data_IF_988414128360
#
_entry.id   IF_988414128360
#
_cell.length_a   1.000
_cell.length_b   1.000
_cell.length_c   1.000
_cell.angle_alpha   90.00
_cell.angle_beta   90.00
_cell.angle_gamma   90.00
#
_symmetry.space_group_name_H-M   'P 1'
#
loop_
_entity.id
_entity.type
_entity.pdbx_description
1 polymer ?
#
# COMPACT_ATOMS: atom_id res chain seq x y z
N UNK A 1 -3.67 0.94 33.91
CA UNK A 1 -2.95 2.08 33.23
C UNK A 1 -3.22 2.13 31.73
N UNK A 2 -2.90 2.84 30.60
CA UNK A 2 -2.85 2.99 29.68
C UNK A 2 -1.68 2.84 29.38
N UNK A 3 -0.92 1.89 27.74
CA UNK A 3 -0.23 1.45 27.79
C UNK A 3 0.22 2.57 26.84
N UNK A 4 2.02 2.87 26.97
CA UNK A 4 2.56 4.16 26.70
C UNK A 4 3.00 3.74 25.28
N UNK A 5 2.42 3.72 24.22
CA UNK A 5 2.75 3.54 22.68
C UNK A 5 3.97 4.49 22.32
N UNK A 6 4.37 6.15 23.14
CA UNK A 6 5.40 6.38 22.42
C UNK A 6 6.77 5.69 22.71
N UNK A 7 6.80 4.92 23.58
CA UNK A 7 8.06 3.96 23.85
C UNK A 7 7.88 2.36 22.99
N UNK A 8 6.98 2.43 22.13
CA UNK A 8 6.42 0.81 22.15
C UNK A 8 7.44 0.88 20.62
N UNK A 9 7.96 0.10 19.91
CA UNK A 9 8.30 -0.55 18.59
C UNK A 9 7.11 0.13 17.66
N UNK A 10 7.53 0.94 16.23
CA UNK A 10 6.74 1.46 15.36
C UNK A 10 5.42 0.54 14.86
N UNK A 11 6.08 -0.86 15.03
CA UNK A 11 5.10 -1.93 14.22
C UNK A 11 3.95 -2.93 15.69
N UNK A 12 3.73 -1.75 16.98
CA UNK A 12 3.01 -2.16 17.71
C UNK A 12 1.49 -2.27 17.80
N UNK A 13 1.06 -3.00 17.38
CA UNK A 13 -0.39 -3.16 17.63
C UNK A 13 -0.94 -3.02 18.94
N UNK A 14 -2.12 -2.33 19.02
CA UNK A 14 -3.03 -2.09 20.14
C UNK A 14 -3.99 -3.14 19.96
N UNK A 15 -4.73 -3.57 19.26
CA UNK A 15 -5.52 -4.92 19.34
C UNK A 15 -4.67 -6.00 18.95
N UNK A 16 -4.48 -7.07 19.61
CA UNK A 16 -3.68 -7.93 19.69
C UNK A 16 -4.17 -9.20 18.77
N UNK A 17 -5.83 -9.27 19.25
CA UNK A 17 -6.83 -9.95 18.39
C UNK A 17 -7.00 -9.67 16.83
N UNK A 18 -6.26 -9.10 16.22
CA UNK A 18 -6.13 -8.68 14.92
C UNK A 18 -4.61 -8.30 14.40
N UNK A 19 -3.39 -8.98 14.98
CA UNK A 19 -2.33 -8.84 14.65
C UNK A 19 -2.31 -9.97 13.81
N UNK A 20 -1.58 -10.09 12.71
CA UNK A 20 -1.52 -10.99 11.44
C UNK A 20 0.06 -11.26 11.25
N UNK A 21 0.51 -12.39 12.05
CA UNK A 21 1.87 -12.68 12.36
C UNK A 21 2.46 -14.19 10.88
N UNK A 22 1.72 -14.11 10.17
CA UNK A 22 1.39 -15.46 9.08
C UNK A 22 1.98 -14.69 8.00
N UNK A 23 3.68 -14.82 7.70
CA UNK A 23 4.53 -14.15 6.40
C UNK A 23 3.62 -14.45 5.27
N UNK A 24 3.38 -15.66 4.98
CA UNK A 24 2.91 -15.70 3.59
C UNK A 24 1.64 -15.41 3.40
N UNK A 25 0.69 -15.47 4.22
CA UNK A 25 -0.73 -13.92 4.37
C UNK A 25 -0.43 -12.27 3.76
N UNK A 26 0.99 -12.13 4.83
CA UNK A 26 1.18 -10.73 4.35
C UNK A 26 2.26 -10.71 3.23
N UNK A 27 2.72 -11.56 2.67
CA UNK A 27 3.71 -11.38 1.13
C UNK A 27 2.52 -11.79 0.11
N UNK A 28 1.25 -12.36 0.16
CA UNK A 28 0.39 -12.58 -0.95
C UNK A 28 -0.32 -11.48 -0.87
N UNK A 29 -0.96 -10.97 0.45
CA UNK A 29 -1.56 -9.45 0.24
C UNK A 29 -0.76 -8.24 -0.05
N UNK A 30 0.17 -7.65 -0.16
CA UNK A 30 1.51 -7.24 -0.67
C UNK A 30 1.11 -7.51 -2.59
N UNK A 31 1.39 -8.66 -2.42
CA UNK A 31 1.31 -8.81 -4.28
C UNK A 31 0.03 -9.03 -4.58
N UNK A 32 -1.23 -8.77 -4.25
CA UNK A 32 -2.80 -8.33 -5.09
C UNK A 32 -2.83 -7.27 -4.60
N UNK A 33 -2.48 -6.42 -3.55
CA UNK A 33 -2.89 -5.11 -3.38
C UNK A 33 -2.93 -3.93 -4.72
N UNK A 34 -3.98 -3.53 -4.83
CA UNK A 34 -3.94 -2.63 -6.19
C UNK A 34 -3.34 -1.44 -5.41
N UNK A 35 -3.43 -0.82 -4.86
CA UNK A 35 -2.73 0.71 -4.34
C UNK A 35 -1.84 0.84 -2.71
N UNK A 36 -0.52 1.59 -2.85
CA UNK A 36 -0.35 1.75 -1.44
C UNK A 36 -0.09 3.29 -1.37
N UNK A 37 -0.27 3.87 0.16
CA UNK A 37 0.45 4.93 0.23
C UNK A 37 2.02 5.31 0.88
N UNK A 38 2.79 5.81 0.26
CA UNK A 38 3.85 6.37 0.82
C UNK A 38 3.78 7.66 1.62
N UNK A 39 4.26 7.35 3.25
CA UNK A 39 4.59 8.26 3.68
C UNK A 39 5.92 8.97 3.51
N UNK A 40 6.43 10.08 3.58
CA UNK A 40 7.67 10.84 3.09
C UNK A 40 7.92 12.19 4.39
N UNK A 41 8.82 12.70 5.02
CA UNK A 41 9.04 13.46 5.86
C UNK A 41 9.89 14.58 5.20
N UNK A 42 9.48 15.68 5.18
CA UNK A 42 10.60 16.73 5.26
C UNK A 42 10.60 18.30 6.19
N UNK A 43 11.47 18.47 6.43
CA UNK A 43 11.51 19.45 7.80
C UNK A 43 10.73 19.12 8.82
N UNK A 44 10.27 17.84 9.37
CA UNK A 44 8.87 17.69 10.05
C UNK A 44 7.98 17.02 9.36
N UNK A 45 7.56 18.14 8.42
CA UNK A 45 6.25 18.01 7.76
C UNK A 45 6.26 16.55 7.44
N UNK A 46 5.14 15.55 7.81
CA UNK A 46 4.86 14.36 6.68
C UNK A 46 3.88 15.21 5.49
N UNK A 47 4.58 13.63 4.23
CA UNK A 47 3.75 14.13 3.18
C UNK A 47 3.55 12.38 2.86
N UNK A 48 2.16 12.53 1.87
CA UNK A 48 1.52 11.38 1.72
C UNK A 48 1.22 11.14 0.16
N UNK A 49 2.06 10.15 -0.10
CA UNK A 49 1.29 10.19 -1.91
C UNK A 49 0.88 8.63 -2.27
N UNK A 50 -0.16 8.31 -2.65
CA UNK A 50 -0.82 6.79 -2.97
C UNK A 50 -0.72 6.30 -4.53
N UNK A 51 0.10 5.28 -4.81
CA UNK A 51 0.38 5.24 -6.21
C UNK A 51 0.27 3.21 -6.37
N UNK A 52 0.32 3.31 -7.16
CA UNK A 52 0.94 1.93 -7.83
C UNK A 52 2.25 1.11 -7.37
N UNK A 53 2.06 0.17 -7.04
CA UNK A 53 3.30 -0.20 -6.70
C UNK A 53 3.85 -2.01 -7.15
N UNK A 54 4.67 -2.48 -6.65
CA UNK A 54 4.82 -4.08 -6.33
C UNK A 54 5.77 -4.42 -5.92
N UNK A 55 5.23 -5.55 -4.74
CA UNK A 55 5.99 -6.34 -3.64
C UNK A 55 6.97 -6.99 -4.78
N UNK A 56 8.22 -7.06 -4.36
CA UNK A 56 9.44 -8.09 -4.95
C UNK A 56 9.80 -9.16 -4.20
N UNK A 57 9.19 -10.21 -4.35
CA UNK A 57 9.33 -11.11 -2.98
C UNK A 57 10.78 -11.66 -3.16
N UNK A 58 11.36 -11.81 -4.34
CA UNK A 58 13.07 -12.23 -3.81
C UNK A 58 13.55 -11.27 -3.49
N UNK A 59 13.92 -10.02 -3.22
CA UNK A 59 14.61 -8.60 -3.43
C UNK A 59 13.93 -8.43 -2.19
N UNK A 60 12.86 -8.59 -1.61
CA UNK A 60 12.16 -8.19 -0.16
C UNK A 60 11.89 -6.53 -0.02
N UNK A 61 11.57 -6.20 -1.18
CA UNK A 61 11.53 -4.65 -1.43
C UNK A 61 10.49 -4.19 -1.97
N UNK A 62 9.34 -3.30 -1.91
CA UNK A 62 8.74 -2.46 -2.96
C UNK A 62 9.15 -1.41 -3.58
N UNK A 63 8.37 -2.05 -4.58
CA UNK A 63 8.96 -0.64 -5.98
C UNK A 63 7.83 0.36 -6.40
N UNK A 64 8.07 1.37 -6.74
CA UNK A 64 6.78 2.53 -6.94
C UNK A 64 7.16 3.45 -8.00
N UNK A 65 7.15 4.34 -8.73
CA UNK A 65 7.59 5.17 -9.54
C UNK A 65 6.40 6.47 -9.06
N UNK A 66 7.14 7.74 -9.72
CA UNK A 66 6.24 9.29 -9.73
C UNK A 66 7.35 10.05 -11.22
N UNK A 67 6.88 11.17 -11.47
CA UNK A 67 7.55 12.35 -12.37
C UNK A 67 9.03 12.13 -11.65
N UNK A 68 9.97 12.10 -12.61
CA UNK A 68 11.33 12.67 -11.92
C UNK A 68 11.77 13.37 -11.10
N UNK A 69 10.94 14.59 -11.18
CA UNK A 69 10.84 16.05 -10.09
C UNK A 69 9.29 15.50 -9.73
N UNK A 70 9.67 16.21 -7.74
CA UNK A 70 8.11 16.40 -7.40
C UNK A 70 8.82 16.09 -5.76
N UNK A 71 7.51 16.20 -5.01
CA UNK A 71 7.68 16.34 -3.85
C UNK A 71 8.57 15.53 -3.03
N UNK A 72 8.07 13.82 -3.50
CA UNK A 72 8.21 12.52 -2.53
C UNK A 72 9.88 12.38 -3.37
N UNK A 73 10.62 12.74 -4.91
CA UNK A 73 11.69 12.58 -4.73
C UNK A 73 13.05 13.44 -4.03
N UNK A 74 12.13 14.91 -3.50
CA UNK A 74 12.70 15.75 -2.99
C UNK A 74 13.01 15.14 -1.66
N UNK A 75 11.72 14.88 -0.99
CA UNK A 75 12.24 14.47 0.31
C UNK A 75 12.68 13.03 0.43
N UNK A 76 13.31 12.14 -0.28
CA UNK A 76 13.71 10.81 -0.31
C UNK A 76 15.10 11.13 -0.22
N UNK A 77 15.52 12.00 -1.25
CA UNK A 77 17.03 12.37 -1.51
C UNK A 77 17.01 13.12 -0.12
N UNK A 78 16.65 13.59 0.91
CA UNK A 78 16.78 14.18 2.22
C UNK A 78 17.03 13.33 3.59
N UNK A 79 15.94 12.49 3.41
CA UNK A 79 15.40 11.89 4.59
C UNK A 79 14.49 10.60 4.18
N UNK A 80 15.73 9.03 4.08
CA UNK A 80 15.23 8.13 3.63
C UNK A 80 14.13 7.20 4.14
N UNK A 81 13.95 7.11 5.64
CA UNK A 81 12.97 6.27 6.47
C UNK A 81 11.57 6.69 5.99
N UNK A 82 11.29 6.00 5.97
CA UNK A 82 9.53 5.91 4.89
C UNK A 82 8.84 5.06 5.82
N UNK A 83 7.41 5.16 5.50
CA UNK A 83 6.30 4.28 5.98
C UNK A 83 5.66 4.02 4.71
N UNK A 84 5.14 2.87 4.51
CA UNK A 84 4.55 2.63 3.44
C UNK A 84 3.31 1.39 3.84
N UNK A 85 2.26 2.38 3.69
CA UNK A 85 1.09 1.75 4.13
C UNK A 85 -0.16 0.79 3.11
N UNK A 86 -0.21 -0.04 3.54
CA UNK A 86 -1.86 -0.81 2.17
C UNK A 86 -2.33 -1.17 3.15
N UNK A 87 -4.18 -1.18 2.80
CA UNK A 87 -5.08 -1.26 3.86
C UNK A 87 -6.43 -1.43 2.51
N UNK A 88 -7.41 -2.52 2.79
CA UNK A 88 -8.23 -2.92 2.23
C UNK A 88 -9.45 -2.74 3.09
N UNK A 89 -10.47 -2.23 2.05
CA UNK A 89 -12.01 -2.08 3.45
C UNK A 89 -12.77 -3.59 2.82
N UNK A 90 -13.29 -4.17 3.73
CA UNK A 90 -14.46 -5.12 3.55
C UNK A 90 -15.77 -4.41 3.58
N UNK A 91 -16.52 -5.05 4.30
CA UNK A 91 -17.99 -4.97 4.89
C UNK A 91 -18.01 -4.36 5.80
N UNK A 92 -18.67 -3.32 6.01
CA UNK A 92 -19.51 -2.55 6.89
C UNK A 92 -20.53 -3.07 8.20
N UNK A 93 -19.95 -3.07 9.50
CA UNK A 93 -20.58 -4.44 10.11
C UNK A 93 -21.46 -3.23 11.42
N UNK A 94 -22.93 -3.38 11.12
CA UNK A 94 -23.71 -2.26 11.76
C UNK A 94 -23.68 -3.02 13.50
N UNK A 95 -24.55 -2.35 13.96
CA UNK A 95 -24.56 -2.30 15.36
C UNK A 95 -25.73 -1.67 16.04
N UNK A 96 -27.12 -2.53 16.90
CA UNK A 96 -27.73 -0.99 17.44
C UNK A 96 -27.07 -0.13 18.18
N UNK A 97 -25.99 -0.44 19.22
CA UNK A 97 -24.84 0.49 19.42
C UNK A 97 -24.21 1.59 18.24
N UNK A 98 -23.83 3.17 18.11
CA UNK A 98 -22.98 3.44 17.86
C UNK A 98 -21.45 2.86 17.93
N UNK A 99 -21.15 2.87 19.21
CA UNK A 99 -20.04 2.49 19.89
C UNK A 99 -19.14 0.96 19.34
N UNK A 100 -20.44 0.29 18.35
CA UNK A 100 -20.04 -0.99 18.18
C UNK A 100 -19.65 -1.47 16.80
N UNK A 101 -20.12 -0.06 16.20
CA UNK A 101 -20.05 0.30 14.36
C UNK A 101 -18.60 -0.26 14.73
N UNK A 102 -18.29 -1.31 13.03
CA UNK A 102 -17.25 -1.30 12.48
C UNK A 102 -17.10 -1.68 10.92
N UNK A 103 -16.33 -2.38 10.80
CA UNK A 103 -15.79 -2.65 9.63
C UNK A 103 -14.75 -3.76 9.03
N UNK A 104 -14.82 -4.74 8.41
CA UNK A 104 -13.71 -5.38 8.06
C UNK A 104 -12.78 -4.72 7.29
N UNK A 105 -11.70 -5.50 7.86
CA UNK A 105 -10.52 -4.76 7.16
C UNK A 105 -8.59 -5.75 6.62
N UNK A 106 -8.19 -5.76 5.87
CA UNK A 106 -6.96 -6.08 5.96
C UNK A 106 -6.04 -5.21 5.61
N UNK A 107 -4.82 -4.89 6.52
CA UNK A 107 -3.54 -3.60 6.25
C UNK A 107 -2.43 -4.07 6.51
N UNK A 108 -1.61 -3.84 5.74
CA UNK A 108 0.47 -3.79 5.94
C UNK A 108 0.67 -2.96 6.15
N UNK A 109 1.27 -2.26 7.19
CA UNK A 109 2.20 -1.55 7.42
C UNK A 109 3.63 -1.55 7.83
N UNK A 110 4.81 -1.14 6.76
CA UNK A 110 5.96 -0.73 6.16
C UNK A 110 6.78 -0.31 6.87
N UNK A 111 7.86 -0.16 7.77
CA UNK A 111 8.57 0.45 7.97
C UNK A 111 9.74 0.10 6.88
N UNK A 112 10.74 1.15 6.40
CA UNK A 112 12.20 0.70 5.58
C UNK A 112 12.79 2.13 5.43
N UNK A 113 13.61 1.89 4.41
CA UNK A 113 14.56 2.82 4.05
C UNK A 113 14.13 3.14 2.18
N UNK A 114 14.01 3.98 1.49
CA UNK A 114 13.45 4.33 0.63
C UNK A 114 14.86 4.91 -0.58
N UNK A 115 15.27 4.30 -1.23
CA UNK A 115 16.18 5.27 -2.66
C UNK A 115 15.85 5.01 -3.94
N UNK A 116 15.97 6.34 -4.67
CA UNK A 116 15.82 6.65 -5.84
C UNK A 116 16.42 5.24 -6.36
N UNK A 117 16.14 4.68 -7.76
CA UNK A 117 16.74 3.67 -8.43
C UNK A 117 17.80 4.66 -9.63
N UNK A 118 19.08 4.51 -9.47
CA UNK A 118 19.87 5.10 -10.36
C UNK A 118 20.31 4.14 -11.31
N UNK A 119 20.67 2.49 -11.17
CA UNK A 119 20.62 1.87 -12.08
C UNK A 119 19.21 1.51 -13.38
N UNK A 120 19.62 1.84 -14.35
CA UNK A 120 18.78 1.85 -15.50
C UNK A 120 18.35 0.13 -15.77
N UNK A 121 18.60 -0.33 -15.52
CA UNK A 121 18.83 -2.20 -15.38
C UNK A 121 17.36 -2.48 -14.29
N UNK A 122 17.91 -2.26 -13.37
CA UNK A 122 16.80 -2.25 -11.95
C UNK A 122 15.70 -1.50 -12.14
N UNK A 123 15.73 0.06 -12.79
CA UNK A 123 14.81 0.68 -12.84
C UNK A 123 13.62 0.16 -13.94
N UNK A 124 14.00 -0.14 -14.86
CA UNK A 124 13.26 -1.07 -16.20
C UNK A 124 12.78 -2.52 -15.59
N UNK A 125 13.34 -3.40 -15.02
CA UNK A 125 12.99 -4.47 -13.87
C UNK A 125 11.74 -4.05 -13.34
N UNK A 126 12.44 -3.27 -12.63
CA UNK A 126 10.80 -2.54 -11.95
C UNK A 126 9.95 -2.29 -12.21
N UNK A 127 9.60 -1.59 -13.87
CA UNK A 127 8.51 -0.94 -14.13
C UNK A 127 8.19 -1.99 -15.00
N UNK A 128 8.65 -3.20 -15.43
CA UNK A 128 8.11 -4.21 -15.98
C UNK A 128 7.30 -4.87 -15.19
N UNK A 129 7.53 -5.28 -13.67
CA UNK A 129 7.49 -5.75 -12.88
C UNK A 129 5.95 -5.10 -12.22
N UNK A 130 5.81 -3.71 -12.46
CA UNK A 130 4.21 -2.93 -12.09
C UNK A 130 3.56 -3.21 -13.70
N UNK A 131 4.34 -3.37 -14.67
CA UNK A 131 3.73 -3.82 -15.82
C UNK A 131 2.57 -5.50 -15.64
N UNK A 132 3.36 -6.40 -15.48
CA UNK A 132 3.16 -7.62 -15.16
C UNK A 132 2.06 -7.55 -14.09
N UNK A 133 2.15 -7.01 -13.22
CA UNK A 133 1.19 -6.49 -12.03
C UNK A 133 -0.21 -6.28 -12.26
N UNK A 134 0.06 -5.52 -13.06
CA UNK A 134 -1.12 -4.39 -13.37
C UNK A 134 -1.84 -4.88 -14.80
N UNK A 135 -1.21 -4.88 -15.96
CA UNK A 135 -1.41 -5.58 -17.26
C UNK A 135 -0.97 -6.76 -17.03
N UNK A 136 -1.62 -7.91 -16.73
CA UNK A 136 -1.26 -9.33 -16.85
C UNK A 136 -1.54 -9.94 -18.40
N UNK A 137 -2.27 -9.27 -18.50
CA UNK A 137 -3.21 -9.63 -20.06
C UNK A 137 -2.65 -9.31 -21.51
N UNK A 138 -1.40 -8.52 -21.44
CA UNK A 138 -0.73 -7.96 -22.36
C UNK A 138 0.76 -8.45 -22.46
N UNK A 139 1.19 -8.61 -23.48
CA UNK A 139 2.24 -9.72 -23.76
C UNK A 139 3.25 -8.55 -24.10
N UNK A 140 4.95 -8.39 -23.33
CA UNK A 140 5.94 -7.84 -23.92
C UNK A 140 6.15 -7.27 -25.25
N UNK A 141 6.40 -6.96 -25.85
CA UNK A 141 7.15 -7.10 -27.24
C UNK A 141 5.95 -7.60 -28.24
N UNK A 142 4.91 -8.10 -28.48
CA UNK A 142 3.37 -8.07 -29.23
C UNK A 142 2.54 -7.03 -28.59
N UNK A 143 2.07 -7.23 -27.87
CA UNK A 143 1.40 -5.53 -27.24
C UNK A 143 1.44 -4.10 -26.74
N UNK A 144 2.92 -4.27 -25.96
CA UNK A 144 3.62 -2.90 -25.95
C UNK A 144 4.84 -3.06 -26.24
N UNK A 145 5.98 -2.01 -26.13
CA UNK A 145 7.23 -2.18 -25.73
C UNK A 145 7.97 -2.20 -24.70
N UNK A 146 8.91 -3.01 -24.32
CA UNK A 146 8.95 -3.19 -22.99
C UNK A 146 9.67 -1.66 -22.39
N UNK A 147 9.86 -1.56 -21.26
CA UNK A 147 10.23 0.27 -20.59
C UNK A 147 11.72 0.59 -21.31
N UNK A 148 12.42 1.28 -21.78
CA UNK A 148 13.44 1.54 -22.27
C UNK A 148 13.94 2.85 -21.76
N UNK A 149 15.44 3.25 -21.40
CA UNK A 149 15.72 4.40 -21.26
C UNK A 149 15.54 5.76 -21.44
N UNK A 150 14.65 5.72 -22.35
CA UNK A 150 13.71 7.12 -22.83
C UNK A 150 13.20 7.41 -21.47
N UNK A 151 12.27 6.58 -21.05
CA UNK A 151 11.11 6.75 -20.26
C UNK A 151 11.97 7.40 -18.69
N UNK A 152 12.71 6.49 -18.86
CA UNK A 152 13.81 6.75 -17.41
C UNK A 152 14.20 8.60 -17.19
N UNK A 153 13.96 8.94 -18.37
CA UNK A 153 14.26 10.87 -18.00
C UNK A 153 12.89 11.49 -17.92
N UNK A 154 12.26 10.65 -17.28
CA UNK A 154 11.09 11.27 -17.20
C UNK A 154 10.28 10.76 -16.15
N UNK A 155 10.70 9.02 -15.40
CA UNK A 155 10.46 8.85 -14.08
C UNK A 155 11.53 8.65 -13.83
N UNK A 156 10.97 8.67 -12.24
CA UNK A 156 11.69 7.84 -11.27
C UNK A 156 11.04 6.48 -10.63
N UNK A 157 12.17 5.75 -10.67
CA UNK A 157 11.83 4.33 -9.87
C UNK A 157 12.39 4.47 -8.27
N UNK A 158 11.46 4.49 -7.48
CA UNK A 158 11.73 4.13 -5.75
C UNK A 158 12.10 3.20 -4.99
N UNK A 159 13.09 2.62 -4.97
CA UNK A 159 12.93 1.33 -4.01
C UNK A 159 12.60 1.42 -2.81
N UNK A 160 12.07 0.40 -1.77
CA UNK A 160 11.92 0.76 -0.46
C UNK A 160 12.10 -0.47 0.20
N UNK A 161 13.97 -0.88 0.77
CA UNK A 161 13.82 -2.01 1.48
C UNK A 161 13.18 -2.11 2.26
N UNK A 162 12.76 -2.83 3.07
CA UNK A 162 11.61 -3.23 4.04
C UNK A 162 12.72 -3.86 5.62
N UNK A 163 12.65 -2.77 6.70
CA UNK A 163 13.21 -3.07 7.76
C UNK A 163 12.38 -3.89 8.66
N UNK A 164 11.13 -3.48 8.37
CA UNK A 164 10.23 -3.80 9.34
C UNK A 164 9.06 -3.85 8.92
N UNK A 165 7.85 -5.27 9.59
CA UNK A 165 6.26 -4.71 8.87
C UNK A 165 5.52 -5.05 10.13
N UNK A 166 4.40 -4.69 9.97
CA UNK A 166 3.06 -5.06 10.82
C UNK A 166 2.35 -4.82 10.08
N UNK A 167 0.76 -6.38 10.55
CA UNK A 167 0.28 -6.51 9.73
C UNK A 167 -1.29 -6.93 10.82
N UNK A 168 -2.65 -6.56 10.43
CA UNK A 168 -3.92 -6.68 11.14
C UNK A 168 -4.79 -6.83 9.96
N UNK A 169 -5.52 -7.61 10.84
CA UNK A 169 -7.04 -8.08 9.96
C UNK A 169 -8.45 -7.84 10.74
N UNK A 170 -9.29 -7.62 10.46
CA UNK A 170 -10.55 -7.91 10.96
C UNK A 170 -11.81 -8.64 9.74
N UNK A 171 -11.89 -9.76 10.36
CA UNK A 171 -13.06 -10.53 9.66
C UNK A 171 -13.97 -11.09 10.26
N UNK A 172 -15.13 -11.28 9.78
CA UNK A 172 -16.27 -12.00 10.56
C UNK A 172 -17.02 -13.00 9.92
N UNK A 173 -17.90 -13.38 10.00
CA UNK A 173 -18.67 -14.71 9.47
C UNK A 173 -19.75 -13.95 8.46
N UNK A 174 -19.58 -14.84 7.17
CA UNK A 174 -20.32 -14.09 5.61
C UNK A 174 -21.98 -13.76 6.38
N UNK A 175 -22.31 -14.55 7.35
CA UNK A 175 -24.11 -14.51 7.75
C UNK A 175 -23.75 -13.33 8.71
N UNK A 176 -22.56 -12.35 9.05
CA UNK A 176 -22.81 -11.20 9.79
C UNK A 176 -24.22 -10.52 9.82
N UNK A 177 -24.94 -10.49 10.67
CA UNK A 177 -26.54 -9.76 10.63
C UNK A 177 -25.87 -8.06 10.16
N UNK A 178 -26.82 -7.83 8.96
CA UNK A 178 -26.77 -6.61 8.24
C UNK A 178 -25.47 -6.51 7.95
N UNK A 179 -24.46 -6.85 7.38
CA UNK A 179 -23.12 -6.85 6.96
C UNK A 179 -23.28 -6.26 5.25
N UNK A 180 -22.74 -5.04 5.24
CA UNK A 180 -22.83 -4.80 3.22
C UNK A 180 -21.92 -3.71 2.92
N UNK A 181 -21.55 -4.00 1.48
CA UNK A 181 -20.54 -3.42 1.23
C UNK A 181 -20.63 -2.02 0.85
N UNK A 182 -19.50 -1.20 0.70
CA UNK A 182 -19.58 0.02 1.02
C UNK A 182 -20.78 1.19 -0.03
N UNK A 183 -20.17 0.28 -1.50
CA UNK A 183 -20.93 0.69 -2.61
C UNK A 183 -22.07 0.41 -2.70
N UNK A 184 -22.83 -0.35 -2.04
CA UNK A 184 -24.05 -1.13 -1.91
C UNK A 184 -24.79 -0.13 -0.94
N UNK A 185 -24.60 1.06 -0.34
CA UNK A 185 -25.09 2.21 1.00
C UNK A 185 -25.96 2.90 0.28
N UNK A 186 -27.19 3.26 0.86
CA UNK A 186 -28.36 3.41 0.41
C UNK A 186 -27.85 5.30 -0.05
N UNK A 187 -27.09 5.77 0.53
CA UNK A 187 -26.85 7.10 0.35
C UNK A 187 -26.08 7.08 -1.19
N UNK A 188 -25.04 5.74 -1.66
CA UNK A 188 -24.39 6.10 -2.90
C UNK A 188 -25.63 5.85 -4.37
N UNK A 189 -26.58 5.26 -3.39
CA UNK A 189 -27.43 4.50 -4.48
C UNK A 189 -28.36 5.27 -5.00
N UNK A 190 -28.49 6.30 -4.11
CA UNK A 190 -29.47 7.46 -4.31
C UNK A 190 -29.05 8.94 -5.07
N UNK A 191 -27.70 8.89 -5.13
CA UNK A 191 -26.52 10.03 -5.77
C UNK A 191 -26.27 9.71 -7.45
N UNK A 192 -26.25 8.10 -7.41
CA UNK A 192 -26.15 7.73 -8.85
C UNK A 192 -27.54 7.89 -9.52
N UNK A 193 -28.82 8.48 -8.75
CA UNK A 193 -30.05 7.80 -9.53
C UNK A 193 -30.40 9.43 -9.88
N UNK A 194 -29.69 10.21 -9.47
CA UNK A 194 -29.76 11.93 -9.50
C UNK A 194 -29.07 12.48 -10.85
N UNK A 195 -28.29 11.61 -11.71
CA UNK A 195 -27.55 12.28 -12.78
C UNK A 195 -28.13 11.98 -13.89
#
# INVERSE_FOLDING_TARGET
MAKDYANQPNTAIRRADRVVEDEAWIKHFLTHAAVGTLATVYDGQPFVNTNLFIYDVEAHCIYTHTARVGRTRANIDTHQQVCFSIMEMGRLLPAPEALEFSVEYAGVTIFGTATVVEDGIEAKYALQLLLDKYAPHLTPGDDYRRPVDEELKRTAVFRIDIDEWSAKKKEVEDDFPGAYWFEESPVLTSVQNRG
#
